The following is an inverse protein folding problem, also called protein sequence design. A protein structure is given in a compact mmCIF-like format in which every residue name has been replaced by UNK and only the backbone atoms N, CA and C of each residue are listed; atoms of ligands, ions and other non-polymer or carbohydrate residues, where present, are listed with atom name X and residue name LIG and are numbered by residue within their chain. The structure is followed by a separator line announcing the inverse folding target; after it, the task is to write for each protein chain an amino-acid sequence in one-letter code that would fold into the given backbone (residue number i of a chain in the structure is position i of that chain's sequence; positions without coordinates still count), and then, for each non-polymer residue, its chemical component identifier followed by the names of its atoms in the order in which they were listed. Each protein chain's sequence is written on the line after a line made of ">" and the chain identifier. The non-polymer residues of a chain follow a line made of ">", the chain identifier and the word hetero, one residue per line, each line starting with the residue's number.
data_IF_978395616393
#
_entry.id   IF_978395616393
#
_cell.length_a   1.000
_cell.length_b   1.000
_cell.length_c   1.000
_cell.angle_alpha   90.00
_cell.angle_beta   90.00
_cell.angle_gamma   90.00
#
_symmetry.space_group_name_H-M   'P 1'
#
loop_
_entity.id
_entity.type
_entity.pdbx_description
1 polymer ?
#
# COMPACT_ATOMS: atom_id res chain seq x y z
N UNK A 1 -47.88 -29.46 -73.10
CA UNK A 1 -46.17 -29.15 -73.58
C UNK A 1 -45.64 -28.29 -73.24
N UNK A 2 -44.65 -28.24 -72.42
CA UNK A 2 -43.33 -27.75 -71.83
C UNK A 2 -42.82 -27.84 -70.43
N UNK A 3 -41.79 -28.57 -70.33
CA UNK A 3 -41.17 -28.81 -68.90
C UNK A 3 -40.67 -27.48 -68.58
N UNK A 4 -40.51 -27.33 -67.65
CA UNK A 4 -39.48 -26.57 -66.91
C UNK A 4 -38.87 -27.11 -65.97
N UNK A 5 -37.83 -27.05 -66.20
CA UNK A 5 -36.61 -27.41 -65.35
C UNK A 5 -36.47 -27.04 -63.98
N UNK A 6 -36.32 -26.80 -62.77
CA UNK A 6 -35.84 -26.11 -62.07
C UNK A 6 -34.39 -26.81 -61.09
N UNK A 7 -33.76 -25.84 -61.06
CA UNK A 7 -32.31 -26.26 -60.80
C UNK A 7 -32.47 -25.80 -59.49
N UNK A 8 -31.95 -26.91 -58.13
CA UNK A 8 -32.06 -26.46 -57.07
C UNK A 8 -30.06 -26.33 -56.68
N UNK A 9 -30.25 -24.72 -56.66
CA UNK A 9 -28.78 -24.51 -56.23
C UNK A 9 -28.70 -24.56 -54.89
N UNK A 10 -27.80 -25.55 -54.11
CA UNK A 10 -27.19 -25.50 -52.94
C UNK A 10 -26.45 -24.67 -52.55
N UNK A 11 -26.70 -23.47 -51.49
CA UNK A 11 -26.38 -22.68 -51.29
C UNK A 11 -25.46 -23.41 -49.87
N UNK A 12 -24.32 -24.09 -49.77
CA UNK A 12 -23.26 -24.16 -48.55
C UNK A 12 -23.59 -22.99 -48.31
N UNK A 13 -24.23 -22.92 -46.78
CA UNK A 13 -23.73 -21.98 -45.50
C UNK A 13 -22.54 -22.23 -45.15
N UNK A 14 -21.68 -22.23 -44.81
CA UNK A 14 -20.59 -21.88 -44.44
C UNK A 14 -20.91 -21.89 -42.98
N UNK A 15 -21.09 -21.85 -42.20
CA UNK A 15 -21.62 -21.50 -40.45
C UNK A 15 -20.07 -21.19 -40.18
N UNK A 16 -19.91 -19.84 -39.86
CA UNK A 16 -18.99 -19.08 -39.52
C UNK A 16 -18.80 -19.79 -38.06
N UNK A 17 -18.23 -20.65 -37.58
CA UNK A 17 -17.89 -20.87 -36.25
C UNK A 17 -17.48 -19.66 -35.57
N UNK A 18 -18.27 -19.00 -34.69
CA UNK A 18 -17.37 -17.92 -34.20
C UNK A 18 -16.26 -18.23 -33.45
N UNK A 19 -15.29 -17.55 -33.92
CA UNK A 19 -13.37 -17.69 -33.26
C UNK A 19 -14.12 -18.03 -31.60
N UNK A 20 -13.52 -19.28 -30.94
CA UNK A 20 -13.39 -19.08 -29.56
C UNK A 20 -12.95 -18.09 -29.28
N UNK A 21 -13.38 -17.07 -28.83
CA UNK A 21 -12.01 -16.09 -27.86
C UNK A 21 -12.07 -16.51 -26.43
N UNK A 22 -10.39 -17.15 -26.90
CA UNK A 22 -9.40 -17.88 -25.64
C UNK A 22 -10.09 -17.21 -24.24
N UNK A 23 -10.64 -17.99 -23.38
CA UNK A 23 -11.49 -17.47 -22.18
C UNK A 23 -10.42 -17.45 -21.14
N UNK A 24 -9.54 -18.24 -21.43
CA UNK A 24 -8.45 -18.57 -20.18
C UNK A 24 -7.40 -17.31 -20.44
N UNK A 25 -6.96 -16.96 -18.88
CA UNK A 25 -5.71 -16.29 -18.78
C UNK A 25 -4.54 -17.04 -18.86
N UNK A 26 -3.62 -16.24 -19.76
CA UNK A 26 -2.14 -16.79 -20.29
C UNK A 26 -1.52 -16.11 -19.02
N UNK A 27 -0.33 -16.24 -18.76
CA UNK A 27 0.81 -15.85 -18.08
C UNK A 27 1.18 -14.17 -18.50
N UNK A 28 1.08 -14.16 -19.51
CA UNK A 28 1.02 -12.94 -20.01
C UNK A 28 0.33 -11.76 -19.91
N UNK A 29 -1.06 -12.47 -19.70
CA UNK A 29 -1.99 -11.75 -19.00
C UNK A 29 -2.12 -11.29 -17.53
N UNK A 30 -1.86 -12.78 -17.06
CA UNK A 30 -2.18 -12.42 -15.45
C UNK A 30 -0.82 -10.84 -15.37
N UNK A 31 0.38 -11.24 -15.88
CA UNK A 31 1.12 -10.38 -15.66
C UNK A 31 1.01 -8.98 -15.72
N UNK A 32 0.87 -8.82 -16.86
CA UNK A 32 0.19 -7.37 -17.07
C UNK A 32 -0.97 -7.23 -16.07
N UNK A 33 -1.91 -7.82 -15.36
CA UNK A 33 -3.29 -7.30 -14.76
C UNK A 33 -2.61 -7.42 -13.42
N UNK A 34 -1.82 -8.20 -12.78
CA UNK A 34 -1.14 -7.86 -11.79
C UNK A 34 -0.38 -6.28 -11.57
N UNK A 35 0.94 -6.22 -13.10
CA UNK A 35 1.49 -4.76 -12.99
C UNK A 35 0.82 -4.10 -12.98
N UNK A 36 -0.52 -3.76 -14.07
CA UNK A 36 -1.56 -2.62 -13.85
C UNK A 36 -1.84 -2.64 -12.20
N UNK A 37 -2.08 -3.43 -11.44
CA UNK A 37 -2.79 -3.31 -10.07
C UNK A 37 -1.33 -3.05 -9.06
N UNK A 38 -0.19 -2.84 -9.28
CA UNK A 38 0.80 -2.33 -8.47
C UNK A 38 1.44 -0.89 -9.09
N UNK A 39 0.97 -0.67 -10.31
CA UNK A 39 1.04 1.02 -11.16
C UNK A 39 2.23 0.80 -12.11
N UNK A 40 2.32 1.70 -12.98
CA UNK A 40 2.89 2.18 -13.97
C UNK A 40 4.28 1.97 -13.49
N UNK A 41 4.66 2.21 -12.28
CA UNK A 41 6.10 2.63 -12.19
C UNK A 41 6.86 0.83 -11.69
N UNK A 42 5.83 0.24 -11.48
CA UNK A 42 6.28 -1.26 -11.06
C UNK A 42 6.92 -1.94 -12.18
N UNK A 43 8.44 -2.10 -12.13
CA UNK A 43 9.54 -2.90 -13.72
C UNK A 43 8.69 -3.95 -13.39
N UNK A 44 8.11 -4.55 -15.38
CA UNK A 44 7.95 -6.08 -15.51
C UNK A 44 9.17 -7.30 -14.85
N UNK A 45 10.22 -6.75 -14.57
CA UNK A 45 10.91 -7.80 -14.04
C UNK A 45 10.59 -8.12 -12.67
N UNK A 46 10.13 -7.53 -11.76
CA UNK A 46 9.63 -7.50 -10.63
C UNK A 46 8.47 -8.48 -10.14
N UNK A 47 7.74 -9.20 -11.44
CA UNK A 47 6.57 -9.83 -11.67
C UNK A 47 6.89 -11.16 -12.11
N UNK A 48 7.07 -12.33 -11.65
CA UNK A 48 7.05 -13.90 -12.07
C UNK A 48 6.21 -14.69 -11.90
N UNK A 49 5.41 -14.50 -12.76
CA UNK A 49 4.19 -15.93 -12.69
C UNK A 49 4.19 -16.85 -12.85
N UNK A 50 4.30 -17.53 -11.80
CA UNK A 50 4.81 -19.03 -11.87
C UNK A 50 3.38 -20.05 -12.50
N UNK A 51 2.29 -20.27 -11.70
CA UNK A 51 0.98 -21.28 -12.13
C UNK A 51 0.22 -19.51 -12.91
N UNK A 52 -0.87 -20.57 -13.74
CA UNK A 52 -1.66 -19.61 -14.11
C UNK A 52 -2.77 -21.37 -14.23
N UNK A 53 -3.97 -21.31 -13.70
CA UNK A 53 -5.29 -21.57 -13.66
C UNK A 53 -6.61 -21.01 -14.16
N UNK A 54 -7.43 -21.76 -14.59
CA UNK A 54 -8.48 -20.99 -15.06
C UNK A 54 -9.67 -22.00 -14.60
N UNK A 55 -10.29 -21.26 -13.69
CA UNK A 55 -11.51 -22.08 -13.00
C UNK A 55 -13.02 -21.63 -14.31
N UNK A 56 -14.34 -22.26 -13.82
CA UNK A 56 -15.38 -21.60 -14.96
C UNK A 56 -15.57 -20.17 -14.70
N UNK A 57 -15.96 -20.12 -16.41
CA UNK A 57 -16.37 -18.73 -16.84
C UNK A 57 -15.88 -17.45 -16.55
N UNK A 58 -14.96 -16.72 -16.68
CA UNK A 58 -14.61 -15.11 -16.68
C UNK A 58 -14.00 -15.34 -14.80
N UNK A 59 -13.10 -15.86 -14.52
CA UNK A 59 -12.56 -16.22 -12.99
C UNK A 59 -11.12 -17.15 -13.35
N UNK A 60 -9.93 -16.42 -12.60
CA UNK A 60 -8.48 -17.06 -12.77
C UNK A 60 -7.94 -17.17 -11.88
N UNK A 61 -7.20 -17.79 -11.72
CA UNK A 61 -6.17 -17.83 -10.51
C UNK A 61 -4.89 -17.92 -11.38
N UNK A 62 -3.88 -17.12 -10.20
CA UNK A 62 -2.56 -17.44 -10.77
C UNK A 62 -1.90 -17.06 -9.46
N UNK A 63 -0.37 -17.76 -8.97
CA UNK A 63 0.66 -17.56 -8.15
C UNK A 63 1.71 -16.78 -8.97
N UNK A 64 1.89 -15.91 -8.60
CA UNK A 64 3.38 -15.18 -8.50
C UNK A 64 4.46 -14.81 -7.89
N UNK A 65 5.40 -14.32 -7.85
CA UNK A 65 6.54 -13.80 -7.14
C UNK A 65 6.79 -12.53 -7.64
N UNK A 66 6.57 -11.63 -6.46
CA UNK A 66 6.78 -10.14 -6.57
C UNK A 66 8.01 -9.30 -5.42
N UNK A 67 8.77 -8.48 -6.57
CA UNK A 67 10.06 -8.17 -5.58
C UNK A 67 9.41 -6.77 -4.86
N UNK A 68 9.24 -7.08 -3.64
CA UNK A 68 8.90 -5.98 -2.59
C UNK A 68 9.99 -5.25 -1.86
N UNK A 69 9.68 -3.76 -1.54
CA UNK A 69 10.56 -3.48 -0.07
C UNK A 69 9.74 -2.84 0.77
N UNK A 70 10.65 -2.85 1.61
CA UNK A 70 10.01 -2.92 2.92
C UNK A 70 10.80 -1.71 4.12
N UNK A 71 10.54 -0.92 4.85
CA UNK A 71 11.16 -0.32 5.64
C UNK A 71 11.13 -1.20 7.23
N UNK A 72 12.08 -1.41 7.36
CA UNK A 72 11.63 -1.97 9.35
C UNK A 72 12.86 -0.53 10.07
N UNK A 73 12.12 -0.44 11.09
CA UNK A 73 12.73 0.03 12.50
C UNK A 73 12.62 -0.15 13.94
N UNK A 74 13.70 0.47 14.38
CA UNK A 74 14.08 -0.80 15.79
C UNK A 74 13.27 0.29 17.04
N UNK A 75 11.90 -0.17 17.05
CA UNK A 75 11.35 0.43 18.21
C UNK A 75 11.66 -0.48 19.71
N UNK A 76 11.57 -0.02 20.91
CA UNK A 76 11.69 -0.77 22.06
C UNK A 76 12.85 -1.71 22.31
N UNK A 77 13.85 -1.37 21.12
CA UNK A 77 15.50 -2.73 20.80
C UNK A 77 14.70 -3.50 19.58
N UNK A 78 13.44 -3.38 19.31
CA UNK A 78 13.06 -4.80 18.62
C UNK A 78 12.75 -4.25 17.00
N UNK A 79 13.38 -5.10 16.02
CA UNK A 79 12.71 -4.94 14.74
C UNK A 79 11.67 -4.88 14.09
N UNK A 80 10.93 -3.75 13.99
CA UNK A 80 9.67 -4.31 13.24
C UNK A 80 9.40 -3.34 11.77
N UNK A 81 8.41 -4.12 10.80
CA UNK A 81 8.34 -3.70 9.61
C UNK A 81 6.94 -2.38 9.91
N UNK A 82 7.72 -1.61 9.24
CA UNK A 82 6.81 -0.35 9.49
C UNK A 82 6.17 0.56 8.01
N UNK A 83 6.69 0.01 6.75
CA UNK A 83 6.26 0.37 5.72
C UNK A 83 6.54 -0.20 4.32
N UNK A 84 5.94 -0.22 3.80
CA UNK A 84 6.24 -0.94 2.30
C UNK A 84 6.28 0.04 0.52
N UNK A 85 7.26 -0.24 0.07
CA UNK A 85 6.99 0.99 -0.92
C UNK A 85 6.00 0.53 -1.92
N UNK A 86 4.96 1.10 -2.50
CA UNK A 86 4.52 1.12 -3.80
C UNK A 86 4.16 1.72 -5.16
N UNK A 87 5.75 2.44 -4.77
CA UNK A 87 5.90 3.24 -6.11
C UNK A 87 7.74 3.95 -5.56
N UNK A 88 8.41 4.50 -6.55
CA UNK A 88 9.82 4.89 -6.60
C UNK A 88 9.74 5.66 -5.46
N UNK A 89 9.22 7.33 -5.36
CA UNK A 89 9.61 7.42 -3.74
C UNK A 89 7.40 7.49 -2.70
N UNK A 90 6.88 6.28 -3.04
CA UNK A 90 5.98 6.11 -1.97
C UNK A 90 6.05 4.99 -1.33
N UNK A 91 5.57 5.11 0.00
CA UNK A 91 5.52 4.70 1.42
C UNK A 91 4.10 4.68 1.50
N UNK A 92 3.56 3.12 2.05
CA UNK A 92 2.66 2.92 2.66
C UNK A 92 2.86 2.26 3.70
N UNK A 93 2.33 3.10 4.87
CA UNK A 93 2.47 2.23 6.27
C UNK A 93 1.66 1.13 6.47
N UNK A 94 2.58 0.03 7.26
CA UNK A 94 1.93 -1.07 6.67
C UNK A 94 0.72 -0.85 8.71
N UNK A 95 1.06 -0.02 9.43
CA UNK A 95 0.22 -0.17 10.68
C UNK A 95 -1.41 -0.05 9.75
N UNK A 96 -1.72 1.63 8.96
CA UNK A 96 -2.88 1.66 8.29
C UNK A 96 -3.37 0.39 7.14
N UNK A 97 -2.54 -0.42 6.40
CA UNK A 97 -3.01 -1.31 5.72
C UNK A 97 -3.53 -2.65 6.69
N UNK A 98 -2.64 -2.59 8.33
CA UNK A 98 -3.42 -3.96 8.93
C UNK A 98 -4.56 -3.40 9.68
N UNK A 99 -5.07 -2.29 9.69
CA UNK A 99 -5.31 -1.25 10.50
C UNK A 99 -7.25 -1.20 9.49
N UNK A 100 -7.13 -1.41 8.08
CA UNK A 100 -8.01 -1.56 7.13
C UNK A 100 -8.28 -2.77 6.93
N UNK A 101 -7.54 -3.90 7.35
CA UNK A 101 -8.18 -4.98 6.85
C UNK A 101 -8.03 -6.34 8.32
N UNK A 102 -8.63 -4.76 9.14
CA UNK A 102 -8.70 -5.44 10.70
C UNK A 102 -7.79 -6.34 11.44
N UNK A 103 -6.67 -6.12 10.98
CA UNK A 103 -5.98 -6.90 11.46
C UNK A 103 -4.72 -6.36 12.33
N UNK A 104 -3.94 -7.79 12.80
CA UNK A 104 -2.75 -7.21 14.21
C UNK A 104 -1.33 -6.91 13.01
N UNK A 105 -0.41 -6.37 13.18
CA UNK A 105 0.77 -6.15 12.41
C UNK A 105 1.60 -7.44 13.46
N UNK A 106 2.29 -8.25 12.70
CA UNK A 106 3.18 -9.56 13.58
C UNK A 106 3.96 -8.62 14.63
N UNK A 107 4.01 -8.93 15.76
CA UNK A 107 4.31 -8.68 17.34
C UNK A 107 6.12 -8.97 17.05
N UNK A 108 6.75 -9.29 15.32
CA UNK A 108 8.23 -9.50 15.34
C UNK A 108 8.66 -10.20 16.20
N UNK A 109 8.29 -11.12 16.83
CA UNK A 109 8.87 -12.52 17.40
C UNK A 109 10.12 -13.20 16.86
N UNK A 110 10.75 -12.76 16.35
CA UNK A 110 11.84 -13.27 15.13
C UNK A 110 13.29 -12.82 15.89
N UNK A 111 13.09 -12.27 17.43
CA UNK A 111 13.81 -12.41 18.15
C UNK A 111 14.72 -13.90 18.56
N UNK A 112 16.07 -14.11 17.96
CA UNK A 112 16.78 -15.17 18.57
C UNK A 112 16.97 -15.33 20.08
N UNK A 113 16.56 -16.12 20.85
CA UNK A 113 16.90 -16.34 22.35
C UNK A 113 18.30 -16.35 22.49
N UNK A 114 19.12 -15.00 22.41
CA UNK A 114 20.34 -14.64 23.00
C UNK A 114 20.92 -15.68 23.93
N UNK A 115 21.47 -16.80 23.76
CA UNK A 115 22.04 -17.86 24.87
C UNK A 115 23.48 -16.83 25.27
N UNK A 116 23.86 -16.22 24.62
CA UNK A 116 24.95 -15.68 25.01
C UNK A 116 24.92 -14.25 25.47
N UNK A 117 24.67 -13.99 26.35
CA UNK A 117 24.78 -12.24 26.94
C UNK A 117 26.38 -12.11 27.11
N UNK A 118 26.85 -11.91 25.70
CA UNK A 118 28.29 -10.66 25.75
C UNK A 118 27.62 -9.31 24.71
N UNK A 119 27.88 -8.61 25.76
CA UNK A 119 27.37 -6.76 25.48
C UNK A 119 28.17 -6.79 23.68
N UNK A 120 27.89 -7.22 22.58
CA UNK A 120 27.92 -6.55 21.68
C UNK A 120 26.38 -6.10 20.99
N UNK A 121 26.35 -4.51 20.82
CA UNK A 121 25.72 -4.24 19.99
C UNK A 121 24.15 -4.79 19.27
N UNK A 122 23.39 -5.79 19.36
CA UNK A 122 22.66 -6.11 18.62
C UNK A 122 21.47 -5.19 18.15
N UNK A 123 22.28 -4.18 17.37
CA UNK A 123 21.79 -2.64 16.41
C UNK A 123 21.75 -3.37 15.36
N UNK A 124 22.17 -4.36 14.36
CA UNK A 124 22.06 -4.15 13.43
C UNK A 124 20.78 -5.35 12.54
N UNK A 125 20.03 -5.33 11.70
CA UNK A 125 19.01 -6.12 11.16
C UNK A 125 20.06 -7.45 10.36
N UNK A 126 19.95 -8.82 10.75
CA UNK A 126 20.52 -9.50 10.43
C UNK A 126 19.54 -10.50 8.60
N UNK A 127 20.17 -10.99 7.96
CA UNK A 127 19.15 -11.92 7.01
C UNK A 127 18.38 -12.29 7.53
N UNK A 128 18.79 -13.28 8.31
CA UNK A 128 17.44 -14.38 9.24
C UNK A 128 16.24 -13.51 9.84
N UNK A 129 16.36 -12.53 10.76
CA UNK A 129 15.43 -11.88 11.32
C UNK A 129 14.52 -10.67 9.72
N UNK A 130 15.25 -10.59 9.13
CA UNK A 130 14.63 -10.00 8.20
C UNK A 130 13.59 -10.67 7.24
N UNK A 131 14.10 -11.91 7.37
CA UNK A 131 12.97 -12.97 6.76
C UNK A 131 11.92 -13.57 7.34
N UNK A 132 12.37 -13.40 8.46
CA UNK A 132 11.01 -14.06 9.81
C UNK A 132 10.25 -12.94 9.24
N UNK A 133 10.78 -11.68 10.22
CA UNK A 133 9.69 -10.53 10.00
C UNK A 133 8.61 -10.30 8.57
N UNK A 134 9.53 -10.85 7.31
CA UNK A 134 8.97 -10.89 6.11
C UNK A 134 7.65 -11.75 5.92
N UNK A 135 7.84 -13.16 6.85
CA UNK A 135 7.32 -14.03 6.70
C UNK A 135 6.29 -14.12 7.27
N UNK A 136 6.33 -13.54 8.61
CA UNK A 136 5.04 -13.42 9.97
C UNK A 136 4.43 -12.43 9.09
N UNK A 137 4.74 -11.02 7.97
CA UNK A 137 3.63 -10.41 7.72
C UNK A 137 2.78 -11.10 6.91
N UNK A 138 3.42 -12.00 6.32
CA UNK A 138 2.77 -12.62 4.64
C UNK A 138 2.27 -13.95 5.08
N UNK A 139 2.32 -14.31 6.61
CA UNK A 139 1.42 -15.37 7.16
C UNK A 139 1.87 -16.86 6.71
N UNK A 140 3.43 -16.75 6.43
CA UNK A 140 4.22 -17.67 6.00
C UNK A 140 4.61 -18.13 6.45
N UNK A 141 4.61 -19.42 6.79
CA UNK A 141 5.47 -20.51 8.06
C UNK A 141 6.92 -20.93 7.73
N UNK A 142 8.40 -20.31 8.69
CA UNK A 142 9.43 -20.90 8.00
C UNK A 142 10.03 -22.22 8.26
N UNK A 143 10.51 -22.72 7.57
CA UNK A 143 11.52 -22.85 6.66
C UNK A 143 10.79 -22.78 5.82
N UNK A 144 10.71 -22.07 4.76
CA UNK A 144 10.53 -21.84 2.99
C UNK A 144 10.72 -20.57 1.91
N UNK A 145 10.28 -21.08 0.93
CA UNK A 145 10.81 -20.44 -0.51
C UNK A 145 10.21 -19.38 -0.81
N UNK A 146 9.00 -19.16 -0.24
CA UNK A 146 7.95 -17.87 -0.54
C UNK A 146 8.64 -16.73 0.05
N UNK A 147 9.47 -16.71 0.92
CA UNK A 147 10.38 -15.42 0.96
C UNK A 147 11.57 -15.68 0.89
N UNK A 148 12.16 -15.03 0.09
CA UNK A 148 13.82 -14.47 0.02
C UNK A 148 14.15 -13.15 0.19
N UNK A 149 15.32 -13.02 1.24
CA UNK A 149 15.64 -11.68 1.12
C UNK A 149 16.74 -11.72 -0.39
N UNK A 150 16.74 -10.23 -0.81
CA UNK A 150 17.88 -9.88 -2.13
C UNK A 150 18.71 -9.58 -1.82
N UNK A 151 18.22 -8.40 -0.76
CA UNK A 151 19.09 -6.73 -0.62
C UNK A 151 18.68 -6.31 0.97
N UNK A 152 19.43 -5.71 2.20
CA UNK A 152 19.14 -5.50 2.86
C UNK A 152 20.52 -4.14 3.01
N UNK A 153 20.21 -2.77 3.47
CA UNK A 153 20.57 -1.72 3.73
C UNK A 153 20.12 -0.91 4.80
N UNK A 154 21.30 -0.17 5.55
CA UNK A 154 20.92 0.27 6.70
C UNK A 154 20.55 1.73 6.05
N UNK A 155 19.67 2.24 6.62
CA UNK A 155 19.41 4.05 6.70
C UNK A 155 20.53 4.39 7.44
N UNK A 156 20.73 5.31 6.69
CA UNK A 156 22.00 6.37 7.89
C UNK A 156 20.59 7.42 8.20
N UNK A 157 20.54 8.01 9.53
CA UNK A 157 19.44 9.07 10.16
C UNK A 157 20.36 9.79 10.96
N UNK A 158 19.57 10.87 10.88
CA UNK A 158 20.26 11.77 11.96
C UNK A 158 20.49 11.70 12.96
N UNK A 159 21.60 11.79 14.15
CA UNK A 159 21.73 11.60 15.29
C UNK A 159 20.64 11.56 16.32
N UNK A 160 20.93 10.32 17.02
CA UNK A 160 19.46 10.04 17.91
C UNK A 160 17.95 9.84 17.21
N UNK A 161 18.34 9.50 15.93
CA UNK A 161 16.99 8.44 15.27
C UNK A 161 17.42 6.76 15.74
N UNK A 162 15.66 6.42 16.16
CA UNK A 162 15.79 5.15 15.83
C UNK A 162 16.71 4.54 14.85
N UNK A 163 16.92 3.43 14.70
CA UNK A 163 17.66 2.83 13.75
C UNK A 163 16.55 1.81 12.83
N UNK A 164 17.37 2.23 11.43
CA UNK A 164 16.22 2.12 10.21
C UNK A 164 17.24 0.88 9.11
N UNK A 165 16.05 0.16 8.89
CA UNK A 165 16.84 -0.70 7.01
C UNK A 165 16.15 -0.78 6.27
N UNK A 166 16.33 -1.26 4.79
CA UNK A 166 15.51 -1.65 3.69
C UNK A 166 15.73 -2.81 3.71
N UNK A 167 14.89 -3.31 3.67
CA UNK A 167 14.73 -4.87 2.95
C UNK A 167 13.89 -4.74 1.49
N UNK A 168 14.74 -5.20 0.67
CA UNK A 168 14.24 -5.98 -0.72
C UNK A 168 14.57 -7.31 -0.66
N UNK A 169 12.79 -8.18 -0.98
CA UNK A 169 12.45 -9.38 -0.81
C UNK A 169 11.90 -9.82 -1.80
N UNK A 170 11.90 -11.04 -2.37
CA UNK A 170 11.21 -11.97 -3.14
C UNK A 170 9.85 -12.41 -2.63
N UNK A 171 8.61 -12.46 -2.53
CA UNK A 171 7.60 -12.64 -1.87
C UNK A 171 6.94 -13.50 -3.21
N UNK A 172 6.40 -14.77 -1.89
CA UNK A 172 4.96 -15.46 -3.19
C UNK A 172 3.43 -14.39 -2.81
N UNK A 173 2.93 -14.82 -3.72
CA UNK A 173 1.14 -14.34 -3.78
C UNK A 173 0.43 -15.00 -4.46
N UNK A 174 -0.72 -15.11 -4.26
CA UNK A 174 -1.80 -15.49 -5.08
C UNK A 174 -2.72 -15.00 -5.68
N UNK A 175 -3.28 -15.01 -6.61
CA UNK A 175 -4.52 -13.18 -7.21
C UNK A 175 -5.37 -14.70 -8.17
N UNK A 176 -6.84 -13.81 -7.68
CA UNK A 176 -7.62 -14.23 -8.43
C UNK A 176 -8.05 -12.75 -9.11
N UNK A 177 -8.25 -13.56 -10.62
CA UNK A 177 -8.71 -12.30 -11.85
C UNK A 177 -10.17 -12.51 -12.28
N UNK A 178 -10.80 -11.79 -12.38
CA UNK A 178 -12.09 -10.77 -13.32
C UNK A 178 -11.75 -10.65 -14.37
N UNK A 179 -12.56 -11.19 -15.23
CA UNK A 179 -12.78 -10.92 -16.85
C UNK A 179 -13.54 -9.31 -16.76
N UNK A 180 -13.43 -8.73 -17.11
CA UNK A 180 -14.22 -7.81 -17.48
C UNK A 180 -14.10 -6.94 -18.78
N UNK A 181 -15.15 -5.64 -18.93
CA UNK A 181 -14.49 -5.27 -20.20
C UNK A 181 -13.19 -4.96 -20.63
N UNK A 182 -12.48 -3.98 -19.98
CA UNK A 182 -10.99 -4.24 -20.39
C UNK A 182 -10.05 -5.21 -20.49
N UNK A 183 -10.71 -6.53 -20.39
CA UNK A 183 -9.76 -7.88 -20.01
C UNK A 183 -9.32 -7.95 -18.70
N UNK A 184 -8.48 -8.73 -18.65
CA UNK A 184 -8.41 -9.67 -16.96
C UNK A 184 -8.11 -8.40 -15.87
N UNK A 185 -7.95 -8.38 -15.17
CA UNK A 185 -8.31 -7.65 -13.80
C UNK A 185 -8.07 -8.39 -12.24
N UNK A 186 -6.93 -7.79 -11.72
CA UNK A 186 -6.87 -8.60 -10.38
C UNK A 186 -7.95 -8.04 -9.42
N UNK A 187 -8.81 -9.29 -9.03
CA UNK A 187 -9.95 -8.46 -7.71
C UNK A 187 -9.93 -9.04 -6.83
N UNK A 188 -8.98 -10.38 -6.27
CA UNK A 188 -8.45 -10.28 -4.98
C UNK A 188 -6.89 -11.06 -4.67
N UNK A 189 -6.70 -11.40 -3.79
CA UNK A 189 -4.73 -11.43 -3.41
C UNK A 189 -5.17 -12.53 -2.00
N UNK A 190 -3.66 -13.07 -1.97
CA UNK A 190 -3.48 -13.42 -0.64
C UNK A 190 -1.93 -13.81 -0.29
N UNK A 191 -1.54 -14.12 0.19
CA UNK A 191 -0.21 -14.74 0.99
C UNK A 191 -0.12 -15.16 2.07
N UNK A 192 0.58 -16.82 1.89
CA UNK A 192 0.69 -17.46 2.80
C UNK A 192 -0.43 -18.18 3.12
N UNK A 193 -1.01 -18.30 4.78
CA UNK A 193 -1.91 -18.81 4.90
C UNK A 193 -2.89 -17.76 5.59
N UNK A 194 -2.68 -16.47 4.68
CA UNK A 194 -4.03 -15.21 4.77
C UNK A 194 -4.89 -15.65 3.82
N UNK A 195 -6.34 -15.20 4.31
CA UNK A 195 -7.18 -15.33 3.34
C UNK A 195 -7.49 -14.39 2.62
N UNK A 196 -8.08 -14.47 1.64
CA UNK A 196 -8.49 -13.63 0.47
C UNK A 196 -8.57 -12.52 0.78
N UNK A 197 -7.73 -11.21 0.01
CA UNK A 197 -8.58 -10.12 0.06
C UNK A 197 -8.43 -9.61 -1.27
N UNK A 198 -10.16 -8.77 -0.95
CA UNK A 198 -10.67 -8.33 -2.38
C UNK A 198 -10.09 -6.69 -2.28
N UNK A 199 -9.33 -6.76 -3.66
CA UNK A 199 -8.63 -5.20 -3.45
C UNK A 199 -9.41 -3.90 -3.68
N UNK A 200 -10.95 -4.33 -4.13
CA UNK A 200 -12.07 -3.05 -3.99
C UNK A 200 -12.35 -2.89 -2.48
N UNK A 201 -12.22 -3.55 -1.74
CA UNK A 201 -12.96 -3.29 -0.52
C UNK A 201 -11.34 -2.81 0.38
N UNK A 202 -10.04 -3.80 0.40
CA UNK A 202 -8.82 -3.11 1.12
C UNK A 202 -8.68 -1.70 0.19
N UNK A 203 -9.10 -0.88 -0.70
CA UNK A 203 -8.53 0.38 -1.23
C UNK A 203 -10.12 1.37 -0.32
N UNK A 204 -11.21 1.31 -0.52
CA UNK A 204 -12.08 1.55 0.53
C UNK A 204 -11.75 1.64 1.87
N UNK A 205 -11.22 0.80 2.67
CA UNK A 205 -11.40 0.50 3.63
C UNK A 205 -9.56 1.41 4.32
N UNK A 206 -8.59 0.89 2.77
CA UNK A 206 -7.51 1.50 3.77
C UNK A 206 -7.48 3.14 3.67
N UNK A 207 -8.91 3.95 2.26
CA UNK A 207 -8.75 5.64 2.02
C UNK A 207 -9.93 6.04 3.48
N UNK A 208 -10.43 4.74 4.08
CA UNK A 208 -11.45 5.34 5.17
C UNK A 208 -10.62 5.73 6.90
N UNK A 209 -9.53 4.51 6.28
CA UNK A 209 -8.66 4.78 7.79
C UNK A 209 -7.65 6.16 7.84
N UNK A 210 -7.17 6.46 6.26
CA UNK A 210 -6.51 7.48 6.21
C UNK A 210 -7.22 8.91 6.46
N UNK A 211 -8.69 8.84 6.17
CA UNK A 211 -9.44 9.96 6.67
C UNK A 211 -9.52 10.36 7.93
N UNK A 212 -9.64 8.53 9.02
CA UNK A 212 -9.55 8.88 10.15
C UNK A 212 -8.09 9.52 10.63
N UNK A 213 -7.00 9.06 10.17
CA UNK A 213 -6.17 9.86 10.84
C UNK A 213 -5.27 11.05 10.11
N UNK A 214 -6.02 11.32 8.98
CA UNK A 214 -5.59 12.94 8.76
C UNK A 214 -6.89 13.98 9.50
N UNK A 215 -7.83 13.39 9.92
CA UNK A 215 -8.83 13.98 11.03
C UNK A 215 -8.08 14.15 12.44
N UNK A 216 -7.68 13.42 12.70
CA UNK A 216 -6.91 12.85 13.86
C UNK A 216 -5.64 14.25 14.11
N UNK A 217 -4.97 14.09 13.00
CA UNK A 217 -3.55 15.07 13.03
C UNK A 217 -3.92 16.00 12.73
N UNK A 218 -5.19 16.77 11.90
CA UNK A 218 -5.98 18.61 11.91
C UNK A 218 -6.15 18.47 13.22
N UNK A 219 -7.03 17.53 14.31
CA UNK A 219 -7.64 17.98 15.18
C UNK A 219 -6.10 18.37 16.12
N UNK A 220 -4.82 17.39 16.25
CA UNK A 220 -3.68 17.83 16.99
C UNK A 220 -3.26 19.19 16.55
N UNK A 221 -3.15 19.45 15.76
CA UNK A 221 -2.48 20.55 15.14
C UNK A 221 -3.40 22.09 15.37
N UNK A 222 -4.97 22.02 15.44
CA UNK A 222 -6.04 22.34 15.94
C UNK A 222 -6.01 22.82 17.49
N UNK A 223 -5.05 21.87 18.01
CA UNK A 223 -5.35 22.00 19.61
C UNK A 223 -3.78 22.82 19.84
N UNK A 224 -3.00 21.86 19.68
CA UNK A 224 -1.21 22.72 19.81
C UNK A 224 -1.59 24.65 19.02
N UNK A 225 -2.59 25.15 18.09
CA UNK A 225 -2.96 26.44 17.56
C UNK A 225 -3.68 27.10 18.74
N UNK A 226 -5.06 26.32 18.99
CA UNK A 226 -5.48 27.16 20.47
C UNK A 226 -4.60 26.83 21.45
N UNK A 227 -3.69 26.20 21.90
CA UNK A 227 -2.85 26.49 22.68
C UNK A 227 -2.18 27.71 23.03
N UNK A 228 -1.28 27.69 21.48
CA UNK A 228 -0.43 28.89 21.24
C UNK A 228 -1.19 29.78 21.03
N UNK A 229 -2.86 30.12 20.88
CA UNK A 229 -3.56 31.36 21.03
C UNK A 229 -3.64 31.66 22.36
N UNK A 230 -3.80 30.94 23.34
CA UNK A 230 -4.24 31.44 24.97
C UNK A 230 -2.94 32.02 25.34
N UNK A 231 -1.70 31.45 24.95
CA UNK A 231 -0.41 32.19 25.39
C UNK A 231 0.28 33.38 24.72
N UNK A 232 -0.49 34.02 23.44
CA UNK A 232 -0.01 34.45 22.82
C UNK A 232 -0.70 35.47 22.20
N UNK A 233 -1.98 35.20 22.55
CA UNK A 233 -3.49 36.16 22.09
C UNK A 233 -3.59 36.40 21.14
N UNK A 234 -3.45 35.38 19.86
CA UNK A 234 -3.46 35.76 18.50
C UNK A 234 -2.63 33.83 17.49
N UNK A 235 -3.59 33.56 16.29
CA UNK A 235 -3.01 32.69 15.98
C UNK A 235 -2.09 32.39 15.19
N UNK A 236 -1.11 31.97 14.93
CA UNK A 236 0.09 31.94 13.75
C UNK A 236 -0.76 32.35 12.13
N UNK A 237 0.04 33.60 11.78
CA UNK A 237 -0.02 34.49 10.67
C UNK A 237 0.72 33.57 10.00
N UNK A 238 0.09 33.31 8.60
CA UNK A 238 0.85 32.48 7.47
C UNK A 238 0.39 31.53 6.69
N UNK A 239 0.46 31.68 5.53
CA UNK A 239 -0.05 30.65 4.40
C UNK A 239 0.99 29.47 4.41
N UNK A 240 2.18 29.10 4.99
CA UNK A 240 3.07 28.56 5.05
C UNK A 240 2.92 27.37 5.97
N UNK A 241 3.07 25.88 5.82
CA UNK A 241 2.61 25.02 6.86
C UNK A 241 4.66 24.41 7.18
N UNK A 242 5.12 24.86 7.02
CA UNK A 242 6.94 25.27 7.52
C UNK A 242 6.56 26.28 8.90
N UNK A 243 6.22 27.55 8.44
CA UNK A 243 6.08 28.43 9.25
C UNK A 243 5.39 28.00 10.48
N UNK A 244 4.26 27.62 10.42
CA UNK A 244 3.14 26.76 11.53
C UNK A 244 3.87 26.38 12.28
N UNK A 245 4.74 24.91 11.72
CA UNK A 245 5.56 24.25 12.50
C UNK A 245 6.43 24.64 13.48
N UNK A 246 7.52 25.44 12.85
CA UNK A 246 8.67 26.28 13.73
C UNK A 246 8.07 27.06 14.86
N UNK A 247 6.71 27.44 14.92
CA UNK A 247 5.86 28.35 15.97
C UNK A 247 5.16 27.28 16.80
N UNK A 248 4.87 25.88 16.31
CA UNK A 248 4.01 24.73 17.33
C UNK A 248 5.15 23.22 17.87
N UNK A 249 5.88 23.75 17.14
CA UNK A 249 7.24 22.69 17.91
C UNK A 249 8.41 23.02 18.35
N UNK A 250 9.02 22.47 19.68
CA UNK A 250 8.16 21.57 20.16
C UNK A 250 7.07 22.18 21.39
N UNK A 251 6.74 22.88 21.46
CA UNK A 251 6.31 23.60 22.69
C UNK A 251 4.81 22.92 22.82
N UNK A 252 4.01 23.27 21.91
CA UNK A 252 2.65 22.80 21.56
C UNK A 252 2.23 21.93 21.11
N UNK A 253 3.97 21.31 19.60
CA UNK A 253 3.20 20.16 18.81
C UNK A 253 4.60 19.04 19.11
N UNK A 254 4.60 18.34 19.88
CA UNK A 254 5.54 17.11 20.48
C UNK A 254 6.26 16.58 19.47
N UNK A 255 5.57 16.02 18.21
CA UNK A 255 5.12 15.09 17.25
C UNK A 255 5.33 16.37 16.15
N UNK A 256 6.67 16.47 15.26
CA UNK A 256 5.88 16.94 14.05
C UNK A 256 4.98 16.52 12.95
N UNK A 257 4.22 17.24 12.31
CA UNK A 257 3.23 16.35 11.66
C UNK A 257 3.19 17.68 10.18
N UNK A 258 3.30 16.93 9.44
CA UNK A 258 4.03 17.98 7.80
C UNK A 258 2.98 17.25 6.65
N UNK A 259 2.79 16.05 6.75
CA UNK A 259 2.43 15.66 5.56
C UNK A 259 1.11 14.63 5.99
N UNK A 260 0.25 14.43 5.42
CA UNK A 260 -1.15 13.90 5.53
C UNK A 260 -0.66 12.15 5.34
N UNK A 261 -2.24 11.42 4.96
CA UNK A 261 -1.98 9.61 4.85
C UNK A 261 -1.48 9.59 3.62
N UNK A 262 -1.83 10.62 2.62
CA UNK A 262 -1.65 10.38 0.94
C UNK A 262 -0.43 11.31 0.56
N UNK A 263 0.39 11.10 1.79
CA UNK A 263 1.79 11.85 1.67
C UNK A 263 1.85 13.20 1.06
N UNK A 264 0.97 14.27 0.98
CA UNK A 264 1.22 15.32 0.81
C UNK A 264 0.72 16.13 1.89
N UNK A 265 1.81 17.71 2.05
CA UNK A 265 1.45 18.70 3.06
C UNK A 265 0.07 19.12 3.45
N UNK A 266 -0.16 19.30 4.60
CA UNK A 266 -0.70 20.14 5.30
C UNK A 266 -1.15 21.17 5.01
N UNK A 267 -2.18 21.63 4.45
CA UNK A 267 -2.59 22.82 3.84
C UNK A 267 -3.08 23.95 5.14
N UNK A 268 -2.51 25.05 5.41
CA UNK A 268 -2.60 25.94 6.56
C UNK A 268 -3.03 27.58 5.90
N UNK A 269 -3.95 28.22 6.23
CA UNK A 269 -4.10 29.15 6.36
C UNK A 269 -4.52 30.15 7.67
N UNK A 270 -3.76 30.82 7.98
CA UNK A 270 -3.77 31.49 9.69
C UNK A 270 -3.32 33.26 9.59
N UNK A 271 -4.75 33.88 9.97
CA UNK A 271 -4.83 35.21 10.43
C UNK A 271 -5.02 35.46 12.00
N UNK A 272 -5.07 36.43 12.69
CA UNK A 272 -4.11 36.84 14.06
C UNK A 272 -5.71 36.32 14.54
N UNK A 273 -7.04 36.18 14.09
CA UNK A 273 -8.23 35.68 14.94
C UNK A 273 -8.83 34.59 14.13
N UNK A 274 -8.13 33.79 13.44
CA UNK A 274 -9.15 32.74 12.53
C UNK A 274 -7.75 31.97 11.48
N UNK A 275 -7.72 30.39 11.37
CA UNK A 275 -7.46 29.26 10.45
C UNK A 275 -7.83 28.43 10.06
N UNK A 276 -7.92 28.55 9.46
CA UNK A 276 -7.90 26.92 8.14
C UNK A 276 -7.01 26.13 7.91
N UNK A 277 -7.09 24.79 8.52
CA UNK A 277 -6.16 23.37 7.78
C UNK A 277 -6.92 22.64 7.44
N UNK A 278 -6.31 22.24 6.24
CA UNK A 278 -7.01 21.49 5.38
C UNK A 278 -5.79 20.08 4.91
N UNK A 279 -6.87 18.92 4.99
CA UNK A 279 -6.20 17.73 3.93
C UNK A 279 -6.29 17.63 2.52
N UNK A 280 -6.22 17.55 1.11
CA UNK A 280 -6.93 17.61 -0.10
C UNK A 280 -6.86 15.75 -0.36
N UNK A 281 -7.39 15.43 0.55
CA UNK A 281 -7.85 13.93 0.52
C UNK A 281 -7.11 13.12 -0.39
N UNK A 282 -8.14 11.98 -0.57
CA UNK A 282 -7.52 11.21 -1.76
C UNK A 282 -7.06 11.62 -3.01
N UNK A 283 -7.94 12.34 -3.57
CA UNK A 283 -7.48 12.81 -5.12
C UNK A 283 -6.51 13.82 -4.94
N UNK A 284 -6.38 14.98 -4.43
CA UNK A 284 -5.29 15.71 -4.24
C UNK A 284 -5.69 16.92 -4.70
N UNK A 285 -6.92 17.25 -4.87
CA UNK A 285 -7.65 18.86 -5.87
C UNK A 285 -8.26 18.91 -4.67
N UNK A 286 -7.76 20.57 -4.19
CA UNK A 286 -8.45 21.29 -3.51
C UNK A 286 -10.18 21.45 -3.67
N UNK A 287 -10.85 21.56 -3.25
CA UNK A 287 -12.82 22.08 -2.90
C UNK A 287 -13.31 20.84 -3.47
N UNK A 288 -13.10 19.80 -3.38
CA UNK A 288 -13.24 18.36 -3.50
C UNK A 288 -13.91 17.73 -2.19
N UNK A 289 -15.20 16.69 -2.41
CA UNK A 289 -15.96 16.00 -1.37
C UNK A 289 -15.08 15.36 -0.19
N UNK A 290 -13.32 14.90 -0.64
CA UNK A 290 -12.78 14.66 0.09
C UNK A 290 -11.74 15.22 1.08
N UNK A 291 -11.70 16.45 0.49
CA UNK A 291 -11.10 17.32 1.53
C UNK A 291 -11.43 16.95 2.85
N UNK A 292 -10.59 17.21 4.02
CA UNK A 292 -10.98 16.90 5.54
C UNK A 292 -10.42 18.24 5.68
N UNK A 293 -11.36 19.21 6.38
CA UNK A 293 -10.84 20.89 7.19
C UNK A 293 -11.51 21.08 8.29
N UNK A 294 -10.57 22.20 9.55
CA UNK A 294 -10.40 22.07 10.62
C UNK A 294 -10.80 23.51 10.41
N UNK A 295 -11.37 24.18 11.44
CA UNK A 295 -11.38 25.63 11.15
C UNK A 295 -11.18 26.14 12.74
N UNK A 296 -10.80 27.60 12.89
CA UNK A 296 -11.27 27.93 14.49
C UNK A 296 -12.58 28.32 14.88
N UNK A 297 -13.05 27.59 15.80
CA UNK A 297 -14.31 28.30 16.48
C UNK A 297 -14.35 29.66 17.05
#
# INVERSE_FOLDING_TARGET
>A
MRLGLVLLTFASLWALTPASVRTDLSQKDARKAIQTMLGASFPSSAVHVRNVSSSAEGVAEASAELQAVFRARQVDGRWRLSEIRTAPERWERLDLIAQALNANLPAGNCDEPSQFVHQTSTTSLTVKRARCLVAELLGVSLPSDQVRIKDMSSLELPFGSEPSALIEAFIQADFRFARGDRGWQVSEFKSGNREWVRLDALATALDETKRTLATSDLNTIAAALNDFRRERGFFVVSDREAVLIDHLSPQYLKRVIRLDPWHRPYEYEGAQDHFLLRSLGADGQPRTGDDITVTSR
#
